data_IF_426611570980
#
_entry.id   IF_426611570980
#
_cell.length_a   1.000
_cell.length_b   1.000
_cell.length_c   1.000
_cell.angle_alpha   90.00
_cell.angle_beta   90.00
_cell.angle_gamma   90.00
#
_symmetry.space_group_name_H-M   'P 1'
#
loop_
_entity.id
_entity.type
_entity.pdbx_description
1 polymer ?
#
# COMPACT_ATOMS: atom_id res chain seq x y z
N UNK A 1 -33.51 37.52 18.71
CA UNK A 1 -33.29 36.67 19.42
C UNK A 1 -33.68 35.39 18.82
N UNK A 2 -32.87 35.30 17.76
CA UNK A 2 -33.71 34.02 16.59
C UNK A 2 -32.79 33.27 16.84
N UNK A 3 -33.26 32.35 17.35
CA UNK A 3 -33.00 30.79 17.63
C UNK A 3 -32.65 29.84 16.49
N UNK A 4 -31.23 29.50 16.29
CA UNK A 4 -30.65 28.34 15.22
C UNK A 4 -31.03 27.38 15.04
N UNK A 5 -32.03 26.10 14.20
CA UNK A 5 -32.58 25.34 14.58
C UNK A 5 -31.15 24.73 14.48
N UNK A 6 -30.33 23.36 15.47
CA UNK A 6 -29.60 22.38 15.15
C UNK A 6 -30.47 21.05 14.23
N UNK A 7 -29.95 21.43 13.34
CA UNK A 7 -30.34 20.03 12.11
C UNK A 7 -29.77 18.73 12.64
N UNK A 8 -30.59 17.62 13.35
CA UNK A 8 -29.93 16.00 13.93
C UNK A 8 -29.64 15.45 12.80
N UNK A 9 -27.84 15.22 13.17
CA UNK A 9 -27.25 14.27 11.91
C UNK A 9 -27.96 12.98 12.74
N UNK A 10 -28.37 12.01 11.85
CA UNK A 10 -28.65 10.88 11.82
C UNK A 10 -27.25 9.82 12.16
N UNK A 11 -26.77 9.01 13.30
CA UNK A 11 -25.90 8.36 13.37
C UNK A 11 -25.90 7.72 12.98
N UNK A 12 -24.80 7.46 11.51
CA UNK A 12 -24.48 6.23 10.72
C UNK A 12 -24.08 5.27 11.58
N UNK A 13 -24.59 3.96 11.50
CA UNK A 13 -24.10 2.85 12.54
C UNK A 13 -23.19 2.51 12.15
N UNK A 14 -21.85 2.04 12.94
CA UNK A 14 -20.38 1.60 12.45
C UNK A 14 -20.65 0.09 12.15
N UNK A 15 -20.94 -0.42 10.74
CA UNK A 15 -20.44 -1.80 10.85
C UNK A 15 -19.43 -2.65 11.12
N UNK A 16 -19.71 -2.49 12.60
CA UNK A 16 -18.50 -3.27 13.16
C UNK A 16 -18.80 -4.62 12.95
N UNK A 17 -18.07 -5.61 12.24
CA UNK A 17 -18.01 -6.85 11.94
C UNK A 17 -16.55 -7.27 12.02
N UNK A 18 -16.10 -7.84 13.05
CA UNK A 18 -14.50 -8.15 13.16
C UNK A 18 -13.85 -7.70 14.77
N UNK A 19 -13.71 -8.48 15.45
CA UNK A 19 -13.34 -8.06 16.81
C UNK A 19 -11.50 -7.94 16.76
N UNK A 20 -11.05 -6.58 16.73
CA UNK A 20 -9.94 -6.58 16.67
C UNK A 20 -9.48 -6.22 18.27
N UNK A 21 -8.81 -6.77 18.70
CA UNK A 21 -8.13 -6.56 20.11
C UNK A 21 -6.87 -5.78 19.99
N UNK A 22 -7.18 -4.49 20.27
CA UNK A 22 -6.36 -3.32 20.18
C UNK A 22 -5.93 -3.70 21.84
N UNK A 23 -4.96 -4.80 21.96
CA UNK A 23 -4.21 -4.45 23.00
C UNK A 23 -2.84 -3.95 23.13
N UNK A 24 -2.95 -3.33 24.14
CA UNK A 24 -1.87 -2.87 24.87
C UNK A 24 -1.06 -1.26 24.76
N UNK A 25 -0.72 -0.77 23.66
CA UNK A 25 -0.69 1.06 23.83
C UNK A 25 -1.84 2.33 24.18
N UNK A 26 -2.45 1.81 23.36
CA UNK A 26 -4.27 2.55 23.54
C UNK A 26 -4.86 2.72 25.01
N UNK A 27 -4.66 1.27 25.71
CA UNK A 27 -5.45 1.19 26.92
C UNK A 27 -4.41 2.29 27.83
N UNK A 28 -2.76 2.36 27.61
CA UNK A 28 -2.34 2.85 28.42
C UNK A 28 -2.67 4.78 28.69
N UNK A 29 -3.29 5.03 28.30
CA UNK A 29 -3.45 6.47 27.46
C UNK A 29 -4.81 6.77 28.03
N UNK A 30 -5.74 5.45 28.49
CA UNK A 30 -7.41 5.59 28.76
C UNK A 30 -8.37 6.17 27.57
N UNK A 31 -7.60 5.99 26.13
CA UNK A 31 -8.51 6.50 25.14
C UNK A 31 -9.66 5.45 24.52
N UNK A 32 -10.71 4.92 24.51
CA UNK A 32 -11.11 3.80 24.46
C UNK A 32 -11.13 3.88 22.67
N UNK A 33 -10.67 2.73 21.39
CA UNK A 33 -10.67 2.46 20.51
C UNK A 33 -11.29 2.97 19.65
N UNK A 34 -13.04 2.93 20.02
CA UNK A 34 -14.36 3.97 19.43
C UNK A 34 -13.48 5.67 19.25
N UNK A 35 -13.17 5.94 20.10
CA UNK A 35 -12.57 7.48 20.37
C UNK A 35 -11.76 7.28 19.33
N UNK A 36 -10.57 6.78 18.71
CA UNK A 36 -9.30 6.77 18.07
C UNK A 36 -9.80 6.79 16.20
N UNK A 37 -11.27 6.16 16.38
CA UNK A 37 -11.70 5.93 15.41
C UNK A 37 -12.58 6.76 14.68
N UNK A 38 -13.09 7.51 15.93
CA UNK A 38 -13.76 8.39 15.80
C UNK A 38 -13.14 9.96 15.39
N UNK A 39 -11.80 10.62 15.43
CA UNK A 39 -11.12 10.92 15.26
C UNK A 39 -10.56 10.67 14.06
N UNK A 40 -10.68 9.83 13.97
CA UNK A 40 -9.83 9.30 12.43
C UNK A 40 -11.28 10.10 11.10
N UNK A 41 -11.90 9.55 11.57
CA UNK A 41 -13.39 9.88 10.78
C UNK A 41 -13.55 11.79 10.88
N UNK A 42 -13.63 12.37 11.70
CA UNK A 42 -13.11 13.75 12.29
C UNK A 42 -12.10 14.94 11.55
N UNK A 43 -11.55 14.02 11.28
CA UNK A 43 -10.00 14.57 10.44
C UNK A 43 -10.35 14.43 9.21
N UNK A 44 -10.74 13.30 8.15
CA UNK A 44 -10.63 13.26 7.38
C UNK A 44 -11.88 14.06 6.74
N UNK A 45 -12.92 14.13 7.51
CA UNK A 45 -14.18 15.19 6.82
C UNK A 45 -13.42 16.70 7.04
N UNK A 46 -12.74 16.86 7.94
CA UNK A 46 -11.99 18.74 7.65
C UNK A 46 -10.61 18.98 7.10
N UNK A 47 -10.54 18.01 5.84
CA UNK A 47 -9.53 18.26 5.04
C UNK A 47 -8.02 18.05 5.60
N UNK A 48 -7.54 17.72 6.75
CA UNK A 48 -6.43 17.48 7.20
C UNK A 48 -5.86 16.29 7.05
N UNK A 49 -4.71 16.43 6.03
CA UNK A 49 -4.11 15.23 5.53
C UNK A 49 -3.25 14.88 6.03
N UNK A 50 -3.81 14.61 8.05
CA UNK A 50 -2.04 14.20 8.61
C UNK A 50 -3.08 13.37 9.86
N UNK A 51 -3.31 12.34 8.80
CA UNK A 51 -3.72 11.15 10.25
C UNK A 51 -2.53 11.13 11.10
N UNK A 52 -2.63 11.63 12.15
CA UNK A 52 -1.34 11.32 12.95
C UNK A 52 -1.74 10.37 14.19
N UNK A 53 -1.70 9.15 13.75
CA UNK A 53 -1.70 7.79 14.66
C UNK A 53 -0.49 8.49 15.80
N UNK A 54 -1.00 8.04 17.01
CA UNK A 54 -0.27 8.11 18.31
C UNK A 54 0.95 7.26 18.59
N UNK A 55 0.88 6.20 17.99
CA UNK A 55 2.00 5.24 17.44
C UNK A 55 1.68 4.88 15.59
N UNK A 56 2.42 4.86 14.84
CA UNK A 56 2.34 4.43 13.81
C UNK A 56 2.18 2.90 13.44
N UNK A 57 2.49 2.26 14.71
CA UNK A 57 2.70 0.67 14.52
C UNK A 57 1.23 0.19 14.70
N UNK A 58 1.12 -1.10 13.66
CA UNK A 58 0.17 -1.73 13.96
C UNK A 58 -0.04 -2.97 13.56
N UNK A 59 0.49 -3.87 13.92
CA UNK A 59 1.37 -4.92 13.63
C UNK A 59 0.11 -5.77 13.78
N UNK A 60 -0.17 -6.98 12.70
CA UNK A 60 -1.72 -7.92 12.36
C UNK A 60 -2.60 -6.92 12.78
N UNK A 61 -3.05 -6.01 12.30
CA UNK A 61 -4.15 -5.08 12.66
C UNK A 61 -4.98 -5.51 11.39
N UNK A 62 -6.23 -5.59 11.42
CA UNK A 62 -7.18 -5.42 10.01
C UNK A 62 -7.97 -4.31 9.68
N UNK A 63 -7.25 -3.95 8.70
CA UNK A 63 -7.31 -2.58 7.91
C UNK A 63 -7.96 -2.90 6.40
N UNK A 64 -8.81 -3.32 6.50
CA UNK A 64 -9.46 -4.48 5.17
C UNK A 64 -10.23 -3.03 4.63
N UNK A 65 -10.15 -2.37 3.59
CA UNK A 65 -10.99 -1.03 3.34
C UNK A 65 -10.95 0.37 4.38
N UNK A 66 -9.89 0.10 4.62
CA UNK A 66 -9.50 1.20 5.48
C UNK A 66 -9.25 2.59 4.53
N UNK A 67 -10.00 3.62 4.64
CA UNK A 67 -9.57 5.12 3.85
C UNK A 67 -8.17 5.78 4.61
N UNK A 68 -7.44 5.63 3.95
CA UNK A 68 -6.07 5.90 4.32
C UNK A 68 -5.71 6.98 3.45
N UNK A 69 -5.57 8.06 2.51
CA UNK A 69 -5.29 8.43 1.40
C UNK A 69 -4.27 9.79 1.74
N UNK A 70 -3.40 9.59 1.45
CA UNK A 70 -1.80 10.90 1.47
C UNK A 70 -1.35 10.59 3.49
N UNK A 71 -1.95 9.47 3.57
CA UNK A 71 -1.33 8.96 5.40
C UNK A 71 0.17 9.43 5.19
N UNK A 72 0.56 9.91 6.28
CA UNK A 72 1.62 9.51 6.64
C UNK A 72 1.68 8.52 7.88
N UNK A 73 2.31 7.27 7.11
CA UNK A 73 2.51 5.86 7.42
C UNK A 73 4.48 5.27 7.08
N UNK A 74 5.25 7.00 7.20
CA UNK A 74 6.23 6.39 7.33
C UNK A 74 7.28 5.98 8.43
N UNK A 75 7.78 4.59 7.76
CA UNK A 75 8.60 3.71 9.69
C UNK A 75 7.40 3.10 10.09
N UNK A 76 6.28 3.31 10.11
CA UNK A 76 5.28 2.77 10.34
C UNK A 76 5.64 0.57 10.61
N UNK A 77 5.05 0.49 11.87
CA UNK A 77 5.24 -1.20 11.69
C UNK A 77 3.99 -1.69 11.62
N UNK A 78 3.59 -1.87 10.22
CA UNK A 78 2.58 -2.87 9.50
C UNK A 78 2.71 -4.41 9.06
N UNK A 79 3.89 -4.92 10.14
CA UNK A 79 3.69 -6.30 9.98
C UNK A 79 2.98 -7.01 10.17
N UNK A 80 2.39 -8.07 9.07
CA UNK A 80 1.45 -8.88 8.96
C UNK A 80 -0.03 -8.07 8.72
N UNK A 81 -0.37 -6.97 8.92
CA UNK A 81 -1.45 -6.08 8.79
C UNK A 81 -1.97 -6.43 7.85
N UNK A 82 -3.17 -6.80 7.53
CA UNK A 82 -4.38 -6.70 6.98
C UNK A 82 -5.03 -5.65 6.15
N UNK A 83 -4.35 -4.66 4.49
CA UNK A 83 -4.75 -3.77 4.43
C UNK A 83 -5.40 -4.10 2.93
N UNK A 84 -6.33 -5.52 3.12
CA UNK A 84 -6.83 -5.72 1.04
C UNK A 84 -8.36 -4.53 1.24
N UNK A 85 -8.16 -4.45 0.09
CA UNK A 85 -8.87 -3.29 -0.04
C UNK A 85 -8.28 -2.05 0.26
N UNK A 86 -7.56 -1.52 1.06
CA UNK A 86 -7.33 -0.10 1.91
C UNK A 86 -7.30 0.97 0.56
N UNK A 87 -7.72 1.77 0.69
CA UNK A 87 -7.18 3.06 -0.07
C UNK A 87 -5.95 3.65 0.34
N UNK A 88 -4.74 3.47 -0.10
CA UNK A 88 -3.52 4.26 0.89
C UNK A 88 -3.07 5.17 -0.53
N UNK A 89 -4.18 5.45 -1.50
CA UNK A 89 -3.55 6.58 -2.58
C UNK A 89 -2.70 7.49 -1.70
N UNK A 90 -1.27 7.92 -2.55
CA UNK A 90 -0.61 9.21 -2.42
C UNK A 90 0.00 8.76 -0.85
N UNK A 91 -0.22 7.84 -0.13
CA UNK A 91 0.64 7.79 1.21
C UNK A 91 1.85 7.27 1.26
N UNK A 92 2.36 8.17 2.28
CA UNK A 92 3.49 8.14 2.57
C UNK A 92 3.93 7.30 3.29
N UNK A 93 4.79 5.57 3.21
CA UNK A 93 5.29 4.36 3.51
C UNK A 93 6.72 4.12 3.27
N UNK A 94 7.33 5.56 3.08
CA UNK A 94 8.69 5.09 3.20
C UNK A 94 9.30 4.46 4.42
N UNK A 95 10.00 3.64 4.43
CA UNK A 95 10.83 2.79 5.01
C UNK A 95 9.78 1.78 5.81
N UNK A 96 8.72 1.82 6.03
CA UNK A 96 7.58 1.15 6.48
C UNK A 96 7.96 -0.59 6.36
N UNK A 97 7.61 -0.98 7.64
CA UNK A 97 7.66 -2.52 7.71
C UNK A 97 5.99 -2.77 7.72
N UNK A 98 6.28 -3.69 6.50
CA UNK A 98 4.51 -4.31 5.46
C UNK A 98 5.43 -5.82 5.30
N UNK A 99 6.21 -6.45 5.72
CA UNK A 99 6.62 -8.07 6.21
C UNK A 99 5.49 -8.48 6.03
N UNK A 100 5.17 -9.55 5.65
CA UNK A 100 4.12 -10.84 5.73
C UNK A 100 2.85 -9.66 5.35
N UNK A 101 2.31 -8.42 4.75
CA UNK A 101 1.31 -7.76 5.06
C UNK A 101 0.03 -8.31 3.57
N UNK A 102 -1.17 -8.22 3.73
CA UNK A 102 -2.16 -8.47 3.12
C UNK A 102 -2.77 -7.20 2.46
N UNK A 103 -1.63 -7.07 1.23
CA UNK A 103 -2.18 -5.60 0.56
C UNK A 103 -3.05 -6.27 -0.73
N UNK A 104 -3.60 -6.72 -0.91
CA UNK A 104 -4.72 -7.62 -2.08
C UNK A 104 -5.30 -6.66 -2.53
N UNK A 105 -5.58 -6.08 -3.78
CA UNK A 105 -6.09 -5.45 -4.19
C UNK A 105 -6.39 -3.46 -3.72
N UNK A 106 -5.63 -3.61 -2.57
CA UNK A 106 -4.97 -1.89 -2.02
C UNK A 106 -5.21 -1.17 -3.58
N UNK A 107 -5.29 -0.10 -2.69
CA UNK A 107 -4.86 1.23 -4.38
C UNK A 107 -3.70 1.68 -3.35
N UNK A 108 -2.72 1.72 -3.88
CA UNK A 108 -1.13 2.42 -3.46
C UNK A 108 -1.14 3.35 -4.65
N UNK A 109 -1.91 3.78 -5.21
CA UNK A 109 -1.36 5.00 -6.56
C UNK A 109 -0.79 5.71 -6.19
N UNK A 110 0.27 6.40 -6.77
CA UNK A 110 1.17 7.18 -6.31
C UNK A 110 1.60 7.57 -4.91
N UNK A 111 2.04 6.27 -4.29
CA UNK A 111 2.20 6.32 -2.40
C UNK A 111 3.78 6.11 -3.23
N UNK A 112 4.52 6.80 -1.45
CA UNK A 112 5.74 6.50 -1.18
C UNK A 112 6.22 5.41 -0.60
N UNK A 113 6.90 4.54 -1.35
CA UNK A 113 7.26 3.45 -0.63
C UNK A 113 9.10 3.19 -0.49
N UNK A 114 9.33 4.06 -0.85
CA UNK A 114 11.04 4.10 -1.11
C UNK A 114 11.68 3.81 0.33
N UNK A 115 12.81 2.35 0.61
CA UNK A 115 13.16 1.42 1.31
C UNK A 115 12.24 1.10 1.98
N UNK A 116 10.89 0.86 2.12
CA UNK A 116 9.98 -0.27 2.89
C UNK A 116 10.03 -1.39 2.61
N UNK A 117 9.59 -2.24 3.75
CA UNK A 117 10.17 -3.91 3.83
C UNK A 117 8.96 -4.27 3.54
N UNK A 118 8.90 -5.23 2.47
CA UNK A 118 7.25 -5.80 1.79
C UNK A 118 8.07 -7.24 1.67
N UNK A 119 9.25 -8.08 2.58
CA UNK A 119 9.15 -9.16 2.14
C UNK A 119 7.59 -10.10 2.74
N UNK A 120 8.18 -10.87 1.35
CA UNK A 120 6.60 -11.98 1.47
C UNK A 120 5.11 -11.19 1.96
N UNK A 121 5.28 -9.90 1.11
CA UNK A 121 3.84 -9.72 1.58
C UNK A 121 3.08 -10.08 -0.10
N UNK A 122 1.72 -9.95 0.15
CA UNK A 122 0.42 -10.06 -0.62
C UNK A 122 0.63 -8.80 -1.28
N UNK A 123 0.48 -8.40 -2.37
CA UNK A 123 0.06 -7.48 -3.37
C UNK A 123 -0.59 -7.57 -4.69
N UNK A 124 -0.86 -9.43 -4.55
CA UNK A 124 -1.83 -9.41 -5.73
C UNK A 124 -3.27 -8.42 -6.11
N UNK A 125 -3.03 -8.13 -7.62
CA UNK A 125 -3.89 -6.95 -8.02
C UNK A 125 -4.19 -5.41 -7.50
N UNK A 126 -3.31 -5.47 -6.71
CA UNK A 126 -2.69 -4.21 -5.95
C UNK A 126 -2.63 -3.01 -7.08
N UNK A 127 -2.97 -1.81 -7.20
CA UNK A 127 -2.89 -0.46 -7.83
C UNK A 127 -1.46 0.19 -7.49
N UNK A 128 -0.77 -0.14 -7.75
CA UNK A 128 0.99 0.99 -7.34
C UNK A 128 1.12 1.30 -8.91
N UNK A 129 0.14 2.11 -9.48
CA UNK A 129 0.64 3.41 -10.79
C UNK A 129 1.06 4.60 -10.41
N UNK A 130 2.42 4.66 -10.68
CA UNK A 130 2.81 5.87 -10.42
C UNK A 130 3.50 5.66 -8.98
N UNK A 131 3.37 4.90 -8.48
CA UNK A 131 4.08 4.51 -6.79
C UNK A 131 5.56 4.65 -7.11
N UNK A 132 6.03 4.99 -5.97
CA UNK A 132 7.79 5.26 -5.47
C UNK A 132 7.94 3.98 -4.94
N UNK A 133 8.94 2.56 -5.62
CA UNK A 133 9.33 2.18 -4.50
C UNK A 133 10.89 1.56 -4.55
N UNK A 134 11.40 2.66 -4.76
CA UNK A 134 12.69 2.56 -5.02
C UNK A 134 13.45 1.94 -3.84
N UNK A 135 13.88 1.18 -3.93
CA UNK A 135 15.21 0.28 -2.95
C UNK A 135 13.99 -0.11 -1.85
N UNK A 136 12.76 -0.38 -2.44
CA UNK A 136 11.96 -1.34 -1.65
C UNK A 136 12.75 -2.66 -1.62
N UNK A 137 12.36 -3.48 -0.69
CA UNK A 137 12.50 -5.19 -0.21
C UNK A 137 11.30 -5.71 -0.66
N UNK A 138 10.93 -6.34 -1.56
CA UNK A 138 10.00 -7.09 -2.47
C UNK A 138 10.07 -8.67 -2.38
N UNK A 139 11.31 -8.95 -1.74
CA UNK A 139 11.65 -10.09 -1.90
C UNK A 139 10.62 -11.24 -1.63
N UNK A 140 10.29 -12.27 -2.35
CA UNK A 140 9.23 -13.03 -2.59
C UNK A 140 7.63 -12.72 -2.31
N UNK A 141 7.67 -11.50 -2.64
CA UNK A 141 6.40 -10.48 -2.83
C UNK A 141 5.65 -11.52 -4.04
N UNK A 142 3.84 -11.07 -3.68
CA UNK A 142 3.37 -11.75 -4.21
C UNK A 142 2.77 -10.24 -5.54
N UNK A 143 3.32 -9.97 -6.45
CA UNK A 143 2.74 -9.04 -7.16
C UNK A 143 1.80 -9.60 -8.68
N UNK A 144 1.37 -10.40 -8.20
CA UNK A 144 0.40 -11.16 -9.42
C UNK A 144 -0.48 -9.82 -9.92
N UNK A 145 -0.68 -9.95 -11.11
CA UNK A 145 -1.93 -9.18 -11.28
C UNK A 145 -1.87 -7.39 -11.24
N UNK A 146 -0.60 -7.14 -10.33
CA UNK A 146 -0.94 -5.68 -9.99
C UNK A 146 -0.61 -4.74 -10.91
N UNK A 147 -1.32 -3.26 -10.92
CA UNK A 147 -0.98 -2.60 -11.86
C UNK A 147 0.21 -1.42 -11.45
N UNK A 148 1.72 -2.43 -12.04
CA UNK A 148 2.73 -1.18 -11.55
C UNK A 148 3.31 0.33 -13.01
N UNK A 149 2.36 -0.21 -13.27
CA UNK A 149 2.36 1.35 -14.79
C UNK A 149 2.73 2.10 -14.33
N UNK A 150 3.96 2.80 -14.86
CA UNK A 150 4.85 4.10 -14.66
C UNK A 150 5.12 4.17 -12.87
N UNK A 151 5.35 2.61 -12.56
CA UNK A 151 5.90 2.52 -10.96
C UNK A 151 7.67 2.96 -11.02
N UNK A 152 7.87 3.32 -9.95
CA UNK A 152 9.55 3.91 -9.67
C UNK A 152 9.86 2.50 -9.18
N UNK A 153 10.95 1.21 -9.56
CA UNK A 153 11.35 0.02 -9.03
C UNK A 153 12.63 0.15 -9.28
N UNK A 154 13.15 1.67 -8.93
CA UNK A 154 15.06 1.43 -9.68
C UNK A 154 15.70 0.84 -8.06
N UNK A 155 16.37 -0.27 -7.92
CA UNK A 155 17.12 -0.72 -6.73
C UNK A 155 16.70 -1.59 -5.88
N UNK A 156 15.43 -1.29 -6.66
CA UNK A 156 14.17 -2.61 -5.99
C UNK A 156 14.78 -4.09 -5.82
N UNK A 157 14.60 -5.08 -4.62
CA UNK A 157 15.17 -6.12 -4.29
C UNK A 157 13.49 -7.27 -4.91
N UNK A 158 13.41 -7.65 -5.98
CA UNK A 158 12.61 -8.35 -6.62
C UNK A 158 12.97 -10.04 -6.66
N UNK A 159 13.82 -10.21 -5.77
CA UNK A 159 14.08 -11.53 -6.05
C UNK A 159 13.26 -12.34 -5.52
N UNK A 160 12.54 -13.47 -6.28
CA UNK A 160 11.45 -14.48 -6.07
C UNK A 160 10.51 -13.88 -6.12
N UNK A 161 10.14 -12.82 -6.47
CA UNK A 161 9.00 -12.37 -6.45
C UNK A 161 8.42 -13.15 -7.57
N UNK A 162 6.67 -13.17 -7.37
CA UNK A 162 5.85 -13.16 -8.32
C UNK A 162 5.35 -11.97 -9.21
N UNK A 163 5.54 -12.25 -10.36
CA UNK A 163 4.95 -10.84 -10.97
C UNK A 163 4.47 -11.08 -12.16
N UNK A 164 3.84 -12.41 -12.22
CA UNK A 164 3.12 -12.81 -13.45
C UNK A 164 1.84 -12.25 -13.77
N UNK A 165 1.80 -11.87 -14.99
CA UNK A 165 0.64 -11.29 -16.03
C UNK A 165 -0.04 -9.58 -15.08
N UNK A 166 1.69 -9.10 -13.84
CA UNK A 166 1.91 -7.66 -13.87
C UNK A 166 1.77 -6.75 -14.88
N UNK A 167 1.39 -5.55 -14.98
CA UNK A 167 1.10 -4.43 -15.60
C UNK A 167 2.44 -3.29 -15.42
N UNK A 168 3.59 -3.33 -15.96
CA UNK A 168 4.85 -2.27 -15.86
C UNK A 168 5.29 -1.40 -17.14
N UNK A 169 4.23 -1.47 -17.46
CA UNK A 169 4.43 -0.42 -19.00
C UNK A 169 4.61 0.90 -18.56
N UNK A 170 5.63 1.49 -19.07
CA UNK A 170 6.23 2.37 -18.31
C UNK A 170 7.17 2.87 -17.08
N UNK A 171 7.09 1.61 -16.37
CA UNK A 171 7.98 0.98 -14.98
C UNK A 171 9.07 1.58 -15.22
N UNK A 172 9.90 2.23 -14.09
CA UNK A 172 11.44 2.01 -14.46
C UNK A 172 11.89 0.72 -13.50
N UNK A 173 12.83 -0.27 -13.91
CA UNK A 173 13.07 -1.26 -13.21
C UNK A 173 14.72 -0.88 -13.34
N UNK A 174 15.41 -0.10 -14.03
CA UNK A 174 16.62 -0.21 -13.97
C UNK A 174 17.68 -0.23 -12.72
N UNK A 175 18.74 -1.32 -12.29
CA UNK A 175 19.10 -2.02 -10.90
C UNK A 175 18.30 -2.16 -10.14
N UNK A 176 17.17 -2.96 -10.64
CA UNK A 176 16.26 -3.78 -10.07
C UNK A 176 16.45 -5.29 -9.57
N UNK A 177 16.84 -5.78 -8.56
CA UNK A 177 17.35 -7.15 -8.48
C UNK A 177 16.26 -8.47 -8.68
N UNK A 178 16.08 -9.47 -9.71
CA UNK A 178 14.92 -9.97 -10.03
C UNK A 178 15.44 -11.40 -10.45
N UNK A 179 16.32 -12.10 -9.83
CA UNK A 179 16.99 -12.99 -9.52
C UNK A 179 15.70 -13.70 -9.33
N UNK A 180 15.21 -14.99 -10.19
CA UNK A 180 14.31 -16.03 -9.56
C UNK A 180 12.85 -15.66 -9.42
N UNK A 181 12.82 -13.94 -10.43
CA UNK A 181 11.79 -13.66 -9.75
C UNK A 181 10.61 -14.19 -11.16
N UNK A 182 9.39 -14.31 -11.26
CA UNK A 182 8.49 -14.93 -12.18
C UNK A 182 7.75 -13.69 -12.83
N UNK A 183 8.23 -13.27 -14.13
CA UNK A 183 7.68 -12.23 -14.63
C UNK A 183 7.30 -13.30 -15.95
N UNK A 184 6.86 -14.22 -16.01
CA UNK A 184 5.80 -14.63 -16.94
C UNK A 184 4.49 -13.66 -17.27
N UNK A 185 4.17 -13.22 -18.51
CA UNK A 185 2.91 -12.69 -18.84
C UNK A 185 3.10 -11.21 -18.53
N UNK A 186 3.92 -10.72 -17.60
CA UNK A 186 4.14 -9.16 -17.17
C UNK A 186 4.29 -8.79 -18.58
N UNK A 187 3.29 -7.15 -18.79
CA UNK A 187 2.92 -6.59 -20.15
C UNK A 187 4.28 -5.08 -19.92
N UNK A 188 5.07 -5.01 -20.30
CA UNK A 188 5.93 -3.90 -20.77
C UNK A 188 5.86 -3.35 -22.28
N UNK A 189 6.11 -2.35 -22.34
CA UNK A 189 5.95 -1.35 -23.45
C UNK A 189 7.40 -0.39 -23.70
N UNK A 190 7.29 0.65 -24.56
CA UNK A 190 8.42 1.55 -25.13
C UNK A 190 9.04 2.36 -24.12
N UNK A 191 8.10 2.41 -23.02
CA UNK A 191 8.55 3.52 -22.26
C UNK A 191 8.93 2.33 -20.82
N UNK A 192 8.88 1.21 -20.88
CA UNK A 192 9.91 0.55 -19.73
C UNK A 192 10.94 0.67 -19.83
N UNK A 193 11.22 1.01 -18.85
CA UNK A 193 12.70 0.99 -18.35
C UNK A 193 13.81 -0.22 -17.59
N UNK A 194 14.08 -0.65 -18.59
CA UNK A 194 14.86 -2.08 -17.76
C UNK A 194 16.76 -1.91 -18.26
N UNK A 195 17.53 -2.34 -17.62
CA UNK A 195 19.05 -2.48 -17.34
C UNK A 195 19.14 -3.20 -19.23
N UNK A 196 20.25 -2.40 -19.60
CA UNK A 196 20.73 -2.36 -21.24
C UNK A 196 20.58 -4.00 -21.51
N UNK A 197 21.28 -5.02 -20.63
CA UNK A 197 21.41 -6.50 -20.44
C UNK A 197 20.30 -7.24 -20.57
N UNK A 198 19.15 -6.43 -19.10
CA UNK A 198 18.04 -7.76 -19.54
C UNK A 198 17.11 -7.86 -20.59
N UNK A 199 16.67 -9.23 -20.81
CA UNK A 199 15.64 -9.63 -22.59
C UNK A 199 14.55 -9.97 -21.81
N UNK A 200 13.62 -8.94 -21.51
CA UNK A 200 12.28 -9.40 -21.07
C UNK A 200 11.54 -10.44 -21.83
N UNK A 201 12.09 -10.41 -23.39
CA UNK A 201 10.77 -11.93 -24.34
C UNK A 201 11.53 -13.18 -22.91
N UNK A 202 13.12 -13.36 -22.99
CA UNK A 202 13.54 -14.58 -22.48
C UNK A 202 12.94 -14.76 -20.75
N UNK A 203 12.58 -14.04 -20.13
CA UNK A 203 11.33 -13.39 -19.26
C UNK A 203 9.93 -13.98 -18.82
N UNK A 204 9.63 -14.65 -20.40
CA UNK A 204 7.95 -14.24 -20.76
C UNK A 204 7.54 -13.14 -20.83
N UNK A 205 7.76 -12.07 -20.75
CA UNK A 205 7.46 -10.91 -20.79
C UNK A 205 6.28 -10.60 -22.11
N UNK A 206 5.56 -9.97 -22.08
CA UNK A 206 4.65 -9.62 -23.38
C UNK A 206 4.40 -8.40 -23.77
N UNK A 207 5.46 -7.67 -24.69
CA UNK A 207 5.51 -6.48 -25.25
C UNK A 207 4.05 -6.28 -25.66
N UNK A 208 3.71 -4.70 -25.47
CA UNK A 208 2.63 -4.50 -25.78
C UNK A 208 2.43 -2.67 -26.54
N UNK A 209 2.40 -2.84 -27.54
CA UNK A 209 1.80 -1.25 -28.46
C UNK A 209 1.19 -0.41 -27.64
N UNK A 210 1.66 1.16 -27.49
CA UNK A 210 0.21 2.01 -27.16
C UNK A 210 -0.82 2.46 -27.96
#
# INVERSE_FOLDING_TARGET
VKTMGWARLRPVKPLMRGGCLWSGALLALGIPAAAAFAQLELDAQLGRSQIVFPSKDCPACNLTGAELPGADLSGANLKEAILRQANLQAADLSRAILNLADLRGANLSGSEQAGAFLWEADLAQANLQQADLTGANLQVANLSGADLRRAILTRADLTGAKLHNADLRGADLRGAFLEGADLTGALYNAQTRLDPAFNPRAWGMVFVRD
#
